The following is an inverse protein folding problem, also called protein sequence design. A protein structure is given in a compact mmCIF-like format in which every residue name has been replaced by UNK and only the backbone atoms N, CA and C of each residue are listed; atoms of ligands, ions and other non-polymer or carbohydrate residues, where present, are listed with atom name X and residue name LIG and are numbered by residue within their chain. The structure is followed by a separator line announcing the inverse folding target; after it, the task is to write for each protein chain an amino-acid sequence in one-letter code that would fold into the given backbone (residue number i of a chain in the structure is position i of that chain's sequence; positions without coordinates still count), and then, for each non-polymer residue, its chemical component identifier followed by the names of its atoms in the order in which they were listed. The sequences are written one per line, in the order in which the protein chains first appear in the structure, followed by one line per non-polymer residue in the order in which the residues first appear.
data_IF_255758859495
#
_entry.id   IF_255758859495
#
_cell.length_a   1.000
_cell.length_b   1.000
_cell.length_c   1.000
_cell.angle_alpha   90.00
_cell.angle_beta   90.00
_cell.angle_gamma   90.00
#
_symmetry.space_group_name_H-M   'P 1'
#
loop_
_entity.id
_entity.type
_entity.pdbx_description
1 polymer ?
#
# COMPACT_ATOMS: atom_id res chain seq x y z
N UNK A 1 28.48 -21.11 -17.91
CA UNK A 1 27.18 -20.49 -17.23
C UNK A 1 27.85 -19.21 -17.84
N UNK A 2 26.78 -18.65 -18.82
CA UNK A 2 26.96 -17.14 -18.68
C UNK A 2 26.79 -16.31 -17.82
N UNK A 3 28.11 -15.20 -18.03
CA UNK A 3 28.17 -14.57 -16.87
C UNK A 3 26.72 -13.54 -16.67
N UNK A 4 25.62 -13.52 -17.51
CA UNK A 4 24.31 -13.04 -17.27
C UNK A 4 23.14 -13.72 -16.28
N UNK A 5 23.96 -15.02 -16.60
CA UNK A 5 23.02 -15.76 -15.17
C UNK A 5 23.54 -15.82 -14.04
N UNK A 6 24.70 -15.73 -14.01
CA UNK A 6 25.40 -15.94 -12.76
C UNK A 6 25.16 -14.17 -12.11
N UNK A 7 25.35 -13.15 -12.71
CA UNK A 7 24.47 -12.06 -12.55
C UNK A 7 22.89 -11.63 -11.98
N UNK A 8 21.98 -12.93 -12.41
CA UNK A 8 20.96 -12.56 -12.26
C UNK A 8 20.51 -13.47 -10.69
N UNK A 9 21.31 -14.78 -10.25
CA UNK A 9 21.84 -15.24 -9.26
C UNK A 9 22.13 -15.16 -8.36
N UNK A 10 23.36 -14.17 -8.51
CA UNK A 10 23.51 -12.72 -6.99
C UNK A 10 22.68 -11.71 -7.06
N UNK A 11 22.05 -11.57 -7.31
CA UNK A 11 20.31 -10.76 -7.32
C UNK A 11 19.38 -11.24 -6.31
N UNK A 12 19.52 -12.57 -6.13
CA UNK A 12 18.40 -13.18 -5.38
C UNK A 12 19.00 -13.44 -3.50
N UNK A 13 20.52 -13.12 -3.59
CA UNK A 13 21.44 -12.68 -2.20
C UNK A 13 21.05 -11.32 -1.66
N UNK A 14 20.35 -10.07 -2.41
CA UNK A 14 19.60 -8.90 -1.66
C UNK A 14 18.85 -9.69 -0.59
N UNK A 15 19.36 -9.40 0.93
CA UNK A 15 18.72 -9.87 1.83
C UNK A 15 17.62 -8.33 1.85
N UNK A 16 16.61 -8.59 1.61
CA UNK A 16 15.09 -8.25 1.84
C UNK A 16 14.82 -7.80 3.42
N UNK A 17 15.62 -7.31 4.18
CA UNK A 17 15.39 -6.94 5.52
C UNK A 17 14.53 -5.45 5.50
N UNK A 18 13.48 -5.65 6.15
CA UNK A 18 13.12 -4.54 7.34
C UNK A 18 11.12 -4.80 6.64
N UNK A 19 10.85 -4.25 8.10
CA UNK A 19 9.28 -4.40 8.45
C UNK A 19 8.25 -3.70 7.47
N UNK A 20 9.24 -2.71 7.08
CA UNK A 20 8.53 -1.73 5.49
C UNK A 20 8.14 -2.61 4.56
N UNK A 21 7.96 -3.62 4.76
CA UNK A 21 7.53 -5.02 3.35
C UNK A 21 6.14 -5.44 4.16
N UNK A 22 6.03 -5.58 4.77
CA UNK A 22 5.19 -6.29 5.15
C UNK A 22 3.15 -5.81 4.53
N UNK A 23 3.36 -4.04 4.61
CA UNK A 23 2.02 -3.91 3.91
C UNK A 23 1.56 -4.80 2.57
N UNK A 24 3.08 -4.34 1.89
CA UNK A 24 3.04 -4.77 0.13
C UNK A 24 2.50 -5.96 -0.32
N UNK A 25 3.25 -7.38 0.87
CA UNK A 25 3.07 -8.64 0.80
C UNK A 25 1.22 -8.76 0.84
N UNK A 26 0.72 -8.29 1.99
CA UNK A 26 -0.61 -8.66 2.59
C UNK A 26 -1.43 -7.73 1.45
N UNK A 27 -1.00 -6.59 0.98
CA UNK A 27 -1.84 -5.75 -0.41
C UNK A 27 -1.45 -7.13 -2.04
N UNK A 28 -0.43 -8.12 -1.89
CA UNK A 28 -0.09 -8.82 -2.70
C UNK A 28 -1.34 -10.19 -2.59
N UNK A 29 -1.04 -10.49 -1.44
CA UNK A 29 -2.02 -11.41 -0.92
C UNK A 29 -3.47 -11.42 -1.41
N UNK A 30 -3.89 -10.24 -0.37
CA UNK A 30 -5.56 -9.71 -1.26
C UNK A 30 -5.92 -9.83 -2.22
N UNK A 31 -4.73 -8.91 -3.42
CA UNK A 31 -5.07 -9.21 -4.58
C UNK A 31 -5.22 -10.35 -5.50
N UNK A 32 -4.54 -11.54 -5.04
CA UNK A 32 -5.13 -12.82 -5.41
C UNK A 32 -5.92 -13.32 -4.79
N UNK A 33 -6.18 -13.27 -3.87
CA UNK A 33 -7.65 -13.71 -3.18
C UNK A 33 -8.75 -12.48 -3.55
N UNK A 34 -8.54 -11.68 -4.31
CA UNK A 34 -9.72 -11.05 -4.59
C UNK A 34 -9.99 -10.80 -6.37
N UNK A 35 -9.32 -11.59 -6.88
CA UNK A 35 -8.63 -11.72 -8.11
C UNK A 35 -8.61 -10.14 -8.69
N UNK A 36 -7.91 -9.26 -8.16
CA UNK A 36 -8.04 -8.25 -8.41
C UNK A 36 -6.64 -7.52 -8.03
N UNK A 37 -6.50 -6.57 -9.16
CA UNK A 37 -4.97 -5.90 -9.47
C UNK A 37 -5.20 -4.28 -8.37
N UNK A 38 -4.19 -3.66 -7.50
CA UNK A 38 -4.42 -2.90 -7.40
C UNK A 38 -3.54 -1.66 -8.16
N UNK A 39 -4.16 0.05 -7.79
CA UNK A 39 -3.63 0.32 -9.11
C UNK A 39 -2.61 0.46 -9.32
N UNK A 40 -1.92 0.87 -10.50
CA UNK A 40 -0.39 0.42 -11.15
C UNK A 40 0.29 1.92 -10.15
N UNK A 41 -0.04 2.79 -10.12
CA UNK A 41 0.21 4.33 -9.85
C UNK A 41 0.32 4.43 -8.06
N UNK A 42 -0.71 3.64 -7.49
CA UNK A 42 0.07 3.43 -6.15
C UNK A 42 0.92 2.65 -5.28
N UNK A 43 1.65 3.22 -4.75
CA UNK A 43 2.79 2.85 -4.11
C UNK A 43 2.28 2.35 -2.83
N UNK A 44 2.78 1.69 -1.70
CA UNK A 44 2.63 1.85 -0.02
C UNK A 44 3.94 1.26 0.74
N UNK A 45 3.68 1.77 1.82
CA UNK A 45 5.34 1.84 2.88
C UNK A 45 4.40 1.72 4.19
N UNK A 46 4.88 0.60 5.12
CA UNK A 46 5.00 0.39 6.92
C UNK A 46 4.77 -1.05 6.87
N UNK A 47 5.00 -0.49 8.00
CA UNK A 47 5.06 -2.09 8.78
C UNK A 47 3.51 -2.06 9.15
N UNK A 48 3.37 -3.96 9.85
CA UNK A 48 1.90 -4.00 9.82
C UNK A 48 2.10 -4.88 11.80
N UNK A 49 0.93 -5.03 12.23
CA UNK A 49 1.06 -5.59 13.27
C UNK A 49 0.13 -7.30 12.82
N UNK A 50 0.22 -7.83 13.51
CA UNK A 50 -0.87 -9.21 13.72
C UNK A 50 -1.98 -8.99 14.23
N UNK A 51 -2.95 -7.69 14.49
CA UNK A 51 -3.89 -7.44 15.09
C UNK A 51 -4.40 -6.15 13.33
N UNK A 52 -3.52 -6.45 12.62
CA UNK A 52 -3.44 -5.39 11.28
C UNK A 52 -3.75 -4.23 11.32
N UNK A 53 -3.24 -3.19 12.23
CA UNK A 53 -2.93 -2.06 12.64
C UNK A 53 -1.09 -1.42 11.81
N UNK A 54 -1.72 -0.32 11.10
CA UNK A 54 -0.49 -0.08 9.93
C UNK A 54 0.57 0.25 10.76
N UNK A 55 1.95 0.17 10.68
CA UNK A 55 3.01 0.91 11.69
C UNK A 55 3.88 1.70 11.48
N UNK A 56 3.85 2.61 11.78
CA UNK A 56 5.24 4.04 11.18
C UNK A 56 6.54 3.39 10.67
N UNK A 57 6.92 3.47 9.74
CA UNK A 57 8.50 3.30 9.30
C UNK A 57 9.13 4.34 9.11
N UNK A 58 10.58 4.32 9.38
CA UNK A 58 11.56 5.50 8.98
C UNK A 58 11.56 5.95 7.52
N UNK A 59 12.49 7.17 7.36
CA UNK A 59 13.22 7.32 6.39
C UNK A 59 11.88 7.84 5.29
N UNK A 60 10.91 8.32 5.35
CA UNK A 60 10.13 8.57 4.10
C UNK A 60 10.43 9.38 3.08
N UNK A 61 11.08 10.15 3.55
CA UNK A 61 12.25 11.31 2.45
C UNK A 61 12.82 10.69 1.33
N UNK A 62 13.57 8.99 1.52
CA UNK A 62 14.33 8.94 0.36
C UNK A 62 13.17 7.57 -0.38
N UNK A 63 11.68 7.25 0.25
CA UNK A 63 11.12 6.19 0.21
C UNK A 63 9.94 7.28 -0.79
N UNK A 64 9.69 8.64 -1.12
CA UNK A 64 8.87 9.74 -0.95
C UNK A 64 9.97 9.52 -2.97
N UNK A 65 11.02 10.20 -2.61
CA UNK A 65 12.18 10.13 -3.77
C UNK A 65 12.14 8.74 -4.74
N UNK A 66 12.17 7.58 -4.20
CA UNK A 66 11.86 5.93 -4.69
C UNK A 66 10.90 6.34 -5.49
N UNK A 67 9.66 6.50 -4.71
CA UNK A 67 8.56 6.38 -5.66
C UNK A 67 8.22 7.60 -7.12
N UNK A 68 9.01 8.71 -6.33
CA UNK A 68 8.84 9.80 -7.48
C UNK A 68 9.82 8.96 -8.77
N UNK A 69 10.64 8.97 -8.49
CA UNK A 69 11.78 7.48 -9.52
C UNK A 69 10.71 6.50 -10.63
N UNK A 70 10.44 6.43 -9.50
CA UNK A 70 9.31 5.12 -10.20
C UNK A 70 7.91 5.12 -10.96
N UNK A 71 8.07 6.79 -10.89
CA UNK A 71 6.83 7.37 -11.24
C UNK A 71 5.55 7.38 -11.40
N UNK A 72 5.58 7.07 -9.78
CA UNK A 72 4.45 6.73 -8.80
C UNK A 72 3.35 8.08 -8.44
N UNK A 73 2.78 8.14 -8.91
CA UNK A 73 1.55 9.50 -8.27
C UNK A 73 1.16 9.41 -6.76
N UNK A 74 0.66 7.80 -6.02
CA UNK A 74 -0.33 8.13 -5.14
C UNK A 74 0.95 7.18 -4.16
N UNK A 75 0.71 7.73 -2.86
CA UNK A 75 1.56 6.56 -2.09
C UNK A 75 0.45 6.47 -0.49
N UNK A 76 0.50 5.18 -0.16
CA UNK A 76 0.14 4.67 1.02
C UNK A 76 0.54 5.05 2.30
N UNK A 77 0.19 5.39 3.52
CA UNK A 77 1.21 5.73 4.64
C UNK A 77 0.37 4.90 5.55
N UNK A 78 0.90 4.91 6.85
CA UNK A 78 0.13 4.33 8.01
C UNK A 78 -0.19 6.29 8.63
N UNK A 79 -1.10 6.59 9.17
CA UNK A 79 -1.87 7.35 9.95
C UNK A 79 -1.17 8.06 10.89
N UNK A 80 -0.21 7.19 11.38
CA UNK A 80 0.81 8.03 12.03
C UNK A 80 2.41 8.47 11.60
N UNK A 81 2.25 8.58 10.39
CA UNK A 81 3.28 9.10 9.32
C UNK A 81 2.77 10.72 9.07
N UNK A 82 1.35 10.79 8.89
CA UNK A 82 0.93 11.98 8.64
C UNK A 82 1.51 13.39 9.16
N UNK A 83 1.89 13.50 10.09
CA UNK A 83 2.62 14.86 10.89
C UNK A 83 4.52 14.58 10.43
N UNK A 84 4.99 13.37 10.20
CA UNK A 84 6.14 13.47 9.24
C UNK A 84 6.01 13.86 8.07
N UNK A 85 4.83 13.30 7.11
CA UNK A 85 4.70 13.90 5.97
C UNK A 85 4.31 14.87 5.43
N UNK A 86 3.79 15.72 6.55
CA UNK A 86 3.60 17.15 6.39
C UNK A 86 4.19 18.25 6.58
N UNK A 87 5.94 17.57 7.76
CA UNK A 87 6.83 18.41 8.09
C UNK A 87 7.79 18.35 6.81
N UNK A 88 7.68 17.14 5.89
CA UNK A 88 8.34 17.49 4.68
C UNK A 88 8.11 18.90 3.39
N UNK A 89 8.86 19.72 3.10
CA UNK A 89 8.83 20.65 1.89
C UNK A 89 8.27 20.33 0.32
N UNK A 90 7.34 21.18 0.44
CA UNK A 90 6.47 20.44 -0.93
C UNK A 90 7.27 20.12 -1.82
N UNK A 91 8.36 20.94 -2.77
CA UNK A 91 9.49 20.59 -3.38
C UNK A 91 10.01 18.72 -3.55
N UNK A 92 10.48 18.34 -1.86
CA UNK A 92 10.81 16.93 -1.45
C UNK A 92 9.35 16.23 -1.36
N UNK A 93 7.94 16.59 -2.07
CA UNK A 93 7.01 15.51 -2.30
C UNK A 93 6.70 15.27 -3.18
N UNK A 94 7.36 15.79 -4.53
CA UNK A 94 7.10 15.38 -5.82
C UNK A 94 5.98 15.18 -6.10
N UNK A 95 4.97 15.88 -5.86
CA UNK A 95 3.62 15.88 -6.42
C UNK A 95 2.74 14.90 -6.25
N UNK A 96 3.42 13.94 -5.24
CA UNK A 96 3.03 12.50 -4.79
C UNK A 96 1.74 13.10 -3.41
N UNK A 97 0.55 12.16 -4.19
CA UNK A 97 -0.69 12.35 -3.08
C UNK A 97 -0.45 11.50 -1.93
N UNK A 98 -0.29 11.55 -0.76
CA UNK A 98 -0.66 10.71 0.37
C UNK A 98 -2.15 10.23 0.70
N UNK A 99 -2.41 8.99 1.01
CA UNK A 99 -3.56 8.39 1.24
C UNK A 99 -3.02 7.62 3.19
N UNK A 100 -3.70 7.88 3.64
CA UNK A 100 -3.45 7.61 5.20
C UNK A 100 -4.82 6.48 5.67
N UNK A 101 -4.12 5.78 6.19
CA UNK A 101 -4.77 4.68 7.06
C UNK A 101 -4.39 3.79 8.11
N UNK A 102 -5.33 3.34 9.42
CA UNK A 102 -4.60 3.22 10.37
C UNK A 102 -4.58 1.75 10.26
N UNK A 103 -5.92 0.91 9.26
CA UNK A 103 -6.20 -0.25 9.38
C UNK A 103 -6.49 -0.52 7.70
N UNK A 104 -6.21 -1.51 7.04
CA UNK A 104 -6.77 -2.30 5.87
C UNK A 104 -8.29 -1.76 5.59
N UNK A 105 -9.09 -1.74 6.52
CA UNK A 105 -10.86 -1.33 6.24
C UNK A 105 -10.68 0.49 5.81
N UNK A 106 -9.83 1.28 6.16
CA UNK A 106 -10.02 2.11 6.17
C UNK A 106 -9.26 2.77 4.29
N UNK A 107 -8.42 1.77 4.09
CA UNK A 107 -7.75 1.93 2.34
C UNK A 107 -8.09 0.98 1.29
N UNK A 108 -8.91 -0.11 1.79
CA UNK A 108 -9.15 -0.90 1.06
C UNK A 108 -10.03 -0.65 -0.18
N UNK A 109 -11.10 0.52 -0.01
CA UNK A 109 -11.71 1.42 -1.08
C UNK A 109 -10.11 1.95 -2.13
N UNK A 110 -9.39 2.61 -1.64
CA UNK A 110 -8.25 3.16 -2.67
C UNK A 110 -7.23 2.38 -3.53
N UNK A 111 -7.54 0.90 -2.54
CA UNK A 111 -6.53 -0.21 -3.02
C UNK A 111 -7.20 -0.77 -3.64
N UNK A 112 -8.43 -1.29 -4.12
CA UNK A 112 -9.68 -1.98 -4.66
C UNK A 112 -10.83 -1.42 -4.89
N UNK A 113 -10.89 -0.34 -6.11
CA UNK A 113 -12.19 0.61 -6.02
C UNK A 113 -13.31 -0.44 -6.28
N UNK A 114 -13.16 -1.49 -6.93
CA UNK A 114 -14.48 -1.98 -7.43
C UNK A 114 -15.38 -3.00 -6.36
N UNK A 115 -15.01 -2.72 -4.77
CA UNK A 115 -15.68 -3.05 -3.76
C UNK A 115 -16.94 -2.54 -3.48
N UNK A 116 -16.83 -0.48 -3.61
CA UNK A 116 -17.78 0.23 -3.64
C UNK A 116 -18.99 -0.17 -3.99
N UNK A 117 -19.31 -1.27 -5.24
CA UNK A 117 -20.35 -1.46 -5.82
C UNK A 117 -21.37 -2.43 -5.66
N UNK A 118 -20.28 -3.51 -4.51
CA UNK A 118 -21.39 -4.48 -4.04
C UNK A 118 -22.22 -4.34 -2.95
N UNK A 119 -21.69 -3.06 -2.09
CA UNK A 119 -22.26 -3.18 -0.62
C UNK A 119 -23.55 -2.02 -0.91
N UNK A 120 -23.83 -1.26 -1.82
CA UNK A 120 -24.66 -0.54 -2.33
C UNK A 120 -26.13 -1.79 -2.56
N UNK A 121 -25.57 -2.92 -3.52
CA UNK A 121 -26.43 -3.96 -3.66
C UNK A 121 -27.29 -4.84 -2.65
N UNK A 122 -26.43 -5.06 -1.62
CA UNK A 122 -26.91 -6.08 -0.43
C UNK A 122 -27.85 -5.49 0.30
N UNK A 123 -27.93 -3.89 0.41
CA UNK A 123 -28.34 -3.32 2.02
C UNK A 123 -30.03 -2.74 1.30
N UNK A 124 -30.98 -3.56 0.07
CA UNK A 124 -31.80 -3.38 -0.03
C UNK A 124 -32.69 -4.63 0.35
N UNK A 125 -32.81 -5.33 0.74
CA UNK A 125 -32.85 -6.92 1.06
C UNK A 125 -33.58 -7.41 2.29
N UNK A 126 -33.06 -6.47 3.07
CA UNK A 126 -32.80 -6.55 5.09
C UNK A 126 -34.46 -5.92 5.50
N UNK A 127 -35.38 -5.20 4.76
CA UNK A 127 -36.86 -5.00 5.56
C UNK A 127 -38.08 -5.31 5.40
N UNK A 128 -37.97 -6.83 5.52
CA UNK A 128 -38.86 -7.63 5.42
C UNK A 128 -39.09 -8.61 6.05
N UNK A 129 -39.16 -8.80 7.51
CA UNK A 129 -39.30 -9.19 8.81
C UNK A 129 -39.75 -8.70 9.83
N UNK A 130 -40.75 -7.92 9.89
CA UNK A 130 -41.80 -7.93 11.07
C UNK A 130 -42.94 -7.74 10.75
N UNK A 131 -44.03 -8.93 11.21
CA UNK A 131 -45.17 -9.31 11.07
C UNK A 131 -45.47 -10.67 12.62
#
# INVERSE_FOLDING_TARGET
MSGSVMKLMTLWETKLTGDSLALSLIICIMSFILKRLPPADLCCTGAIDLCGNFRPVGGLKYKLKAAADAGKSRILLPLAMKTEFEKIEMEQRYGIVAIYGQNFKDVIEEIFPVLKTNISSDNKNGSILNK
#
